data_IF_196368781215
#
_entry.id   IF_196368781215
#
_cell.length_a   1.000
_cell.length_b   1.000
_cell.length_c   1.000
_cell.angle_alpha   90.00
_cell.angle_beta   90.00
_cell.angle_gamma   90.00
#
_symmetry.space_group_name_H-M   'P 1'
#
loop_
_entity.id
_entity.type
_entity.pdbx_description
1 polymer ?
#
# COMPACT_ATOMS: atom_id res chain seq x y z
N UNK A 1 18.72 11.54 -3.67
CA UNK A 1 18.80 10.42 -2.90
C UNK A 1 17.70 10.01 -2.22
N UNK A 2 16.88 9.03 -2.22
CA UNK A 2 15.94 9.13 -1.24
C UNK A 2 16.10 9.19 0.28
N UNK A 3 15.26 9.86 0.96
CA UNK A 3 15.53 9.32 2.85
C UNK A 3 15.08 8.47 3.49
N UNK A 4 15.59 7.25 3.55
CA UNK A 4 15.33 6.62 4.26
C UNK A 4 14.88 6.53 5.37
N UNK A 5 15.85 7.09 6.17
CA UNK A 5 15.73 8.01 7.71
C UNK A 5 14.04 8.57 7.94
N UNK A 6 13.58 9.15 6.93
CA UNK A 6 12.51 9.54 7.06
C UNK A 6 10.37 8.89 7.14
N UNK A 7 11.31 7.72 5.79
CA UNK A 7 10.76 6.68 5.75
C UNK A 7 10.49 5.70 7.08
N UNK A 8 11.31 5.48 7.70
CA UNK A 8 11.50 4.80 9.07
C UNK A 8 10.77 5.54 10.25
N UNK A 9 11.41 7.00 10.04
CA UNK A 9 10.51 7.54 11.44
C UNK A 9 9.41 7.85 10.76
N UNK A 10 8.55 7.98 9.79
CA UNK A 10 7.14 7.94 9.43
C UNK A 10 6.16 6.80 9.76
N UNK A 11 7.13 5.75 9.98
CA UNK A 11 6.11 4.31 10.09
C UNK A 11 6.56 4.33 11.42
N UNK A 12 7.20 4.58 12.10
CA UNK A 12 6.99 4.74 13.72
C UNK A 12 6.41 6.03 14.08
N UNK A 13 6.10 6.87 13.62
CA UNK A 13 5.38 8.06 14.27
C UNK A 13 3.71 7.38 14.46
N UNK A 14 3.41 6.85 13.00
CA UNK A 14 2.43 5.98 12.87
C UNK A 14 1.58 4.87 13.19
N UNK A 15 2.58 4.04 13.65
CA UNK A 15 2.69 2.96 14.63
C UNK A 15 2.18 3.79 16.33
N UNK A 16 3.08 4.16 16.61
CA UNK A 16 2.75 5.28 17.55
C UNK A 16 1.58 5.78 18.03
N UNK A 17 0.84 6.28 16.98
CA UNK A 17 -0.59 7.01 17.01
C UNK A 17 -1.79 6.36 16.71
N UNK A 18 -1.26 4.92 15.78
CA UNK A 18 -2.87 4.34 15.09
C UNK A 18 -2.37 3.17 15.82
N UNK A 19 -1.54 2.15 16.10
CA UNK A 19 -1.54 1.02 16.14
C UNK A 19 -1.97 0.63 17.67
N UNK A 20 -2.62 1.21 18.38
CA UNK A 20 -3.25 0.83 19.47
C UNK A 20 -4.51 1.20 19.35
N UNK A 21 -5.09 1.14 17.57
CA UNK A 21 -6.45 0.93 17.20
C UNK A 21 -6.69 -0.46 17.00
N UNK A 22 -5.74 -1.19 16.95
CA UNK A 22 -6.32 -2.46 16.20
C UNK A 22 -6.61 -3.19 17.79
N UNK A 23 -7.40 -3.28 17.96
CA UNK A 23 -8.18 -4.18 18.98
C UNK A 23 -8.99 -5.35 18.99
N UNK A 24 -10.45 -5.06 18.19
CA UNK A 24 -10.75 -5.81 17.84
C UNK A 24 -11.24 -6.34 16.35
N UNK A 25 -10.78 -4.61 15.73
CA UNK A 25 -11.48 -4.85 14.36
C UNK A 25 -9.87 -3.83 14.10
N UNK A 26 -9.66 -4.03 11.87
CA UNK A 26 -8.64 -2.65 12.16
C UNK A 26 -9.18 -1.82 11.34
N UNK A 27 -10.70 -1.32 11.11
CA UNK A 27 -10.79 -0.28 11.01
C UNK A 27 -10.83 0.92 11.39
N UNK A 28 -10.96 0.91 12.46
CA UNK A 28 -10.28 2.30 13.40
C UNK A 28 -8.99 2.58 13.28
N UNK A 29 -8.10 1.72 13.09
CA UNK A 29 -6.70 1.60 12.58
C UNK A 29 -6.31 2.70 11.23
N UNK A 30 -7.19 1.25 10.04
CA UNK A 30 -7.16 2.25 8.70
C UNK A 30 -7.47 3.73 8.93
N UNK A 31 -8.40 4.03 9.56
CA UNK A 31 -9.18 5.81 9.20
C UNK A 31 -8.36 6.34 10.18
N UNK A 32 -7.27 6.15 11.31
CA UNK A 32 -6.54 6.58 11.62
C UNK A 32 -5.08 6.81 10.96
N UNK A 33 -4.78 5.99 9.93
CA UNK A 33 -3.53 5.86 9.09
C UNK A 33 -3.90 7.07 7.63
N UNK A 34 -5.50 6.60 7.17
CA UNK A 34 -6.06 7.68 6.32
C UNK A 34 -5.55 9.30 6.43
N UNK A 35 -6.12 9.35 7.67
CA UNK A 35 -6.10 10.45 8.46
C UNK A 35 -4.90 11.12 8.41
N UNK A 36 -3.95 10.56 8.94
CA UNK A 36 -1.99 10.66 8.85
C UNK A 36 -1.95 11.13 7.13
N UNK A 37 -2.40 9.93 6.11
CA UNK A 37 -1.88 10.27 4.72
C UNK A 37 -2.49 11.39 4.21
N UNK A 38 -3.93 12.08 4.66
CA UNK A 38 -4.85 13.00 4.39
C UNK A 38 -4.09 14.59 4.64
N UNK A 39 -3.38 14.29 5.54
CA UNK A 39 -2.54 16.14 5.83
C UNK A 39 -1.71 16.55 4.63
N UNK A 40 -1.99 17.87 4.19
CA UNK A 40 -2.00 18.70 2.74
C UNK A 40 -0.02 18.67 3.46
N UNK A 41 1.26 18.34 1.83
CA UNK A 41 2.74 18.94 2.31
C UNK A 41 3.32 17.85 2.82
N UNK A 42 2.27 16.49 3.02
CA UNK A 42 3.77 15.06 3.55
C UNK A 42 4.41 15.21 2.16
N UNK A 43 5.47 14.56 2.36
CA UNK A 43 6.43 13.84 1.31
C UNK A 43 6.29 12.62 0.53
N UNK A 44 6.83 12.30 -0.02
CA UNK A 44 6.29 10.97 -0.66
C UNK A 44 6.93 9.43 0.37
N UNK A 45 8.23 10.28 0.50
CA UNK A 45 8.56 9.13 1.77
C UNK A 45 7.72 8.46 2.86
N UNK A 46 7.41 10.36 3.60
CA UNK A 46 6.15 10.08 4.73
C UNK A 46 5.88 9.15 4.46
N UNK A 47 4.79 9.87 3.26
CA UNK A 47 3.64 8.94 2.82
C UNK A 47 3.91 7.68 2.51
N UNK A 48 5.33 6.84 2.18
CA UNK A 48 5.62 5.70 1.87
C UNK A 48 5.57 5.27 3.19
N UNK A 49 5.94 5.38 4.36
CA UNK A 49 6.24 4.90 5.36
C UNK A 49 5.24 4.74 6.17
N UNK A 50 4.04 5.73 5.81
CA UNK A 50 3.05 5.53 6.94
C UNK A 50 2.10 4.56 6.15
N UNK A 51 1.46 4.12 4.88
CA UNK A 51 1.26 3.53 4.36
C UNK A 51 1.69 2.23 4.14
N UNK A 52 2.80 1.93 3.80
CA UNK A 52 4.07 0.48 4.55
C UNK A 52 3.60 0.22 6.29
N UNK A 53 3.37 0.72 6.49
CA UNK A 53 3.38 0.43 8.37
C UNK A 53 1.60 -0.09 7.93
N UNK A 54 0.62 0.72 7.55
CA UNK A 54 -0.99 -0.25 7.39
C UNK A 54 -1.06 -1.34 7.08
N UNK A 55 -0.26 -1.01 5.87
CA UNK A 55 -0.34 -2.96 5.31
C UNK A 55 0.49 -3.67 5.85
N UNK A 56 1.36 -3.52 6.67
CA UNK A 56 2.09 -4.28 7.64
C UNK A 56 1.27 -4.55 9.10
N UNK A 57 1.07 -3.43 9.72
CA UNK A 57 -0.20 -3.92 10.66
C UNK A 57 -1.50 -4.60 10.72
N UNK A 58 -2.32 -4.30 9.33
CA UNK A 58 -3.16 -5.11 8.70
C UNK A 58 -2.81 -6.58 8.52
N UNK A 59 -1.72 -7.05 7.75
CA UNK A 59 -0.73 -8.20 7.27
C UNK A 59 -0.77 -9.29 8.48
N UNK A 60 -0.26 -8.40 10.02
CA UNK A 60 -0.44 -9.29 11.50
C UNK A 60 -1.68 -9.40 11.91
N UNK A 61 -2.36 -8.27 11.39
CA UNK A 61 -3.96 -9.04 12.20
C UNK A 61 -4.60 -10.15 11.27
N UNK A 62 -4.57 -9.83 9.96
CA UNK A 62 -4.45 -11.18 9.23
C UNK A 62 -4.25 -12.52 9.77
N UNK A 63 -3.13 -12.59 10.11
CA UNK A 63 -2.62 -13.44 11.31
C UNK A 63 -3.29 -14.39 12.38
N UNK A 64 -4.24 -13.62 12.80
CA UNK A 64 -5.28 -13.90 13.98
C UNK A 64 -6.68 -13.43 13.69
N UNK A 65 -7.05 -13.69 12.70
CA UNK A 65 -8.33 -13.58 11.82
C UNK A 65 -8.89 -12.16 12.36
N UNK A 66 -8.34 -11.24 12.35
CA UNK A 66 -9.26 -10.08 12.58
C UNK A 66 -10.34 -9.34 11.37
N UNK A 67 -11.50 -8.89 11.72
CA UNK A 67 -12.08 -8.60 11.31
C UNK A 67 -11.61 -7.02 10.80
N UNK A 68 -11.95 -7.11 9.07
CA UNK A 68 -11.52 -5.90 8.25
C UNK A 68 -9.86 -5.87 8.00
N UNK A 69 -9.02 -6.82 8.88
CA UNK A 69 -7.52 -6.93 8.43
C UNK A 69 -7.11 -6.95 6.89
N UNK A 70 -7.90 -7.93 6.30
CA UNK A 70 -8.18 -8.58 4.36
C UNK A 70 -8.09 -6.81 4.01
N UNK A 71 -8.99 -6.33 4.16
CA UNK A 71 -9.61 -5.17 3.31
C UNK A 71 -8.61 -4.03 3.75
N UNK A 72 -8.28 -4.11 4.98
CA UNK A 72 -7.56 -3.00 5.18
C UNK A 72 -6.20 -3.07 4.39
N UNK A 73 -5.32 -4.67 4.79
CA UNK A 73 -4.03 -4.49 3.61
C UNK A 73 -4.76 -4.10 2.42
N UNK A 74 -5.37 -5.00 1.65
CA UNK A 74 -5.73 -4.98 0.33
C UNK A 74 -6.15 -3.15 -0.30
N UNK A 75 -6.28 -2.25 0.65
CA UNK A 75 -6.29 -0.98 0.66
C UNK A 75 -4.75 -0.14 0.54
N UNK A 76 -3.72 -0.48 1.57
CA UNK A 76 -2.55 0.11 1.74
C UNK A 76 -1.69 -0.69 0.66
N UNK A 77 -1.78 -1.86 0.45
CA UNK A 77 -0.84 -2.32 -0.63
C UNK A 77 -0.65 -1.78 -1.72
N UNK A 78 -1.56 -1.27 -2.32
CA UNK A 78 -1.37 -0.75 -3.79
C UNK A 78 -1.13 0.93 -3.63
N UNK A 79 -1.14 1.34 -2.68
CA UNK A 79 -0.86 2.81 -2.22
C UNK A 79 0.91 2.79 -2.06
N UNK A 80 1.78 1.84 -1.20
CA UNK A 80 2.46 2.12 -0.95
C UNK A 80 3.54 1.62 -1.73
N UNK A 81 2.70 0.21 -3.13
CA UNK A 81 3.87 -0.36 -4.32
C UNK A 81 3.96 1.00 -4.89
N UNK A 82 2.58 1.89 -5.74
CA UNK A 82 2.66 3.15 -6.24
C UNK A 82 4.50 4.10 -5.75
N UNK A 83 4.24 4.28 -4.32
CA UNK A 83 5.23 5.53 -3.45
C UNK A 83 6.41 4.69 -4.02
N UNK A 84 6.63 3.68 -3.68
CA UNK A 84 8.05 2.71 -3.73
C UNK A 84 8.52 3.24 -5.02
N UNK A 85 7.84 2.39 -5.86
CA UNK A 85 8.20 2.71 -7.39
C UNK A 85 8.35 3.96 -8.20
N UNK A 86 7.54 4.66 -7.52
CA UNK A 86 8.24 6.30 -7.47
C UNK A 86 9.19 6.80 -7.03
N UNK A 87 9.51 6.21 -5.76
CA UNK A 87 10.84 6.56 -5.26
C UNK A 87 12.02 5.84 -5.35
N UNK A 88 11.44 4.59 -5.97
CA UNK A 88 12.95 3.53 -6.78
C UNK A 88 13.34 2.89 -5.30
N UNK A 89 12.75 2.82 -4.51
CA UNK A 89 12.70 1.90 -3.32
C UNK A 89 12.62 0.85 -3.18
N UNK A 90 13.93 -0.08 -2.89
CA UNK A 90 13.83 -1.97 -2.81
C UNK A 90 12.97 -2.45 -1.85
N UNK A 91 12.50 -4.06 -1.96
CA UNK A 91 11.74 -4.68 -1.05
C UNK A 91 12.74 -4.52 0.38
N UNK A 92 13.76 -4.91 -0.13
CA UNK A 92 14.85 -4.90 1.20
C UNK A 92 14.57 -3.58 2.01
N UNK A 93 15.07 -2.86 1.57
CA UNK A 93 15.29 -1.30 2.04
C UNK A 93 14.01 -1.19 2.72
N UNK A 94 12.61 -1.24 1.66
CA UNK A 94 11.64 -1.06 2.28
C UNK A 94 11.10 -1.38 3.99
N UNK A 95 11.71 -2.90 3.76
CA UNK A 95 11.27 -3.51 5.09
C UNK A 95 12.39 -3.46 6.36
N UNK A 96 13.64 -3.01 6.17
CA UNK A 96 14.14 -2.31 7.25
C UNK A 96 13.37 -1.19 8.15
N UNK A 97 12.39 -0.10 7.51
CA UNK A 97 12.01 0.93 7.90
C UNK A 97 10.73 0.20 9.45
N UNK A 98 10.50 -1.18 9.35
CA UNK A 98 9.59 -1.65 10.23
C UNK A 98 10.30 -2.93 10.94
N UNK A 99 10.82 -3.01 12.15
CA UNK A 99 11.39 -3.91 12.82
C UNK A 99 10.49 -5.19 12.41
N UNK A 100 11.12 -6.69 12.73
CA UNK A 100 10.83 -7.99 12.43
C UNK A 100 11.53 -8.64 11.21
N UNK A 101 10.35 -9.67 10.91
CA UNK A 101 11.39 -10.74 9.81
C UNK A 101 11.07 -10.37 8.41
N UNK A 102 12.08 -9.98 7.52
CA UNK A 102 12.18 -9.56 6.09
C UNK A 102 11.57 -10.53 5.55
N UNK A 103 12.12 -11.54 5.48
CA UNK A 103 12.02 -12.63 4.62
C UNK A 103 10.68 -12.90 4.98
N UNK A 104 9.67 -13.45 5.57
CA UNK A 104 8.44 -13.49 5.97
C UNK A 104 7.55 -12.35 5.23
N UNK A 105 7.93 -11.21 5.87
CA UNK A 105 7.27 -9.91 5.17
C UNK A 105 7.14 -9.98 3.46
N UNK A 106 8.39 -10.03 3.07
CA UNK A 106 8.59 -9.94 1.67
C UNK A 106 7.48 -11.23 0.65
N UNK A 107 8.14 -12.55 1.64
CA UNK A 107 7.19 -13.45 1.10
C UNK A 107 5.89 -13.08 1.01
N UNK A 108 5.21 -13.02 1.96
CA UNK A 108 3.56 -12.31 2.25
C UNK A 108 3.00 -11.48 1.15
N UNK A 109 3.98 -9.99 1.15
CA UNK A 109 4.09 -8.98 0.06
C UNK A 109 3.93 -9.57 -1.31
N UNK A 110 4.19 -10.55 -1.99
CA UNK A 110 4.41 -10.92 -3.06
C UNK A 110 2.97 -11.77 -3.34
N UNK A 111 2.94 -12.45 -2.45
CA UNK A 111 1.34 -13.80 -2.06
C UNK A 111 0.58 -12.54 -1.93
N UNK A 112 0.05 -11.77 -1.30
CA UNK A 112 -0.90 -10.40 -1.43
C UNK A 112 -0.88 -9.33 -2.78
N UNK A 113 0.27 -9.61 -3.56
CA UNK A 113 0.14 -9.04 -4.86
C UNK A 113 -0.57 -9.85 -5.55
N UNK A 114 -0.20 -11.41 -5.75
CA UNK A 114 -0.76 -11.88 -6.47
C UNK A 114 -2.43 -12.39 -6.36
N UNK A 115 -2.95 -12.28 -4.77
CA UNK A 115 -4.20 -11.87 -4.84
C UNK A 115 -4.95 -10.96 -5.27
N UNK A 116 -4.55 -9.86 -5.47
CA UNK A 116 -5.19 -8.32 -5.98
C UNK A 116 -5.81 -8.92 -7.43
N UNK A 117 -7.29 -8.49 -7.05
CA UNK A 117 -7.67 -8.29 -8.73
C UNK A 117 -6.50 -7.55 -9.99
N UNK A 118 -6.20 -8.54 -11.11
CA UNK A 118 -5.86 -7.95 -11.85
C UNK A 118 -6.68 -7.05 -12.80
N UNK A 119 -5.94 -5.48 -12.33
CA UNK A 119 -6.72 -4.68 -13.22
C UNK A 119 -7.13 -5.02 -14.26
N UNK A 120 -8.92 -4.50 -14.91
CA UNK A 120 -9.01 -5.14 -16.29
C UNK A 120 -8.11 -4.42 -17.37
N UNK A 121 -8.02 -5.27 -18.26
CA UNK A 121 -6.86 -5.03 -18.93
C UNK A 121 -7.81 -3.81 -19.63
N UNK A 122 -7.42 -2.40 -19.58
CA UNK A 122 -7.61 -1.09 -20.62
C UNK A 122 -8.01 -1.99 -21.84
N UNK A 123 -9.20 -1.87 -22.05
CA UNK A 123 -10.13 -2.42 -23.74
C UNK A 123 -9.41 -1.38 -23.71
N UNK A 124 -8.27 -0.92 -25.44
CA UNK A 124 -8.12 0.31 -26.11
C UNK A 124 -9.32 0.14 -26.84
N UNK A 125 -10.67 1.57 -27.39
CA UNK A 125 -11.60 1.07 -27.46
C UNK A 125 -10.97 1.31 -29.34
N UNK A 126 -11.16 0.05 -29.79
CA UNK A 126 -10.88 -0.05 -31.26
C UNK A 126 -11.32 0.53 -32.04
N UNK A 127 -10.25 1.32 -32.59
CA UNK A 127 -10.42 2.68 -33.78
C UNK A 127 -11.69 2.11 -34.81
N UNK A 128 -12.32 2.80 -34.55
CA UNK A 128 -13.54 2.64 -35.76
C UNK A 128 -12.77 3.08 -37.04
N UNK A 129 -13.08 1.72 -37.74
CA UNK A 129 -12.66 1.52 -39.27
C UNK A 129 -13.27 2.43 -40.05
N UNK A 130 -12.82 3.71 -40.40
CA UNK A 130 -13.44 4.54 -41.56
C UNK A 130 -14.01 3.29 -42.90
N UNK A 131 -15.09 3.49 -42.67
CA UNK A 131 -15.73 3.05 -43.82
C UNK A 131 -16.00 4.29 -44.66
N UNK A 132 -15.05 4.37 -45.77
CA UNK A 132 -15.33 5.27 -46.88
C UNK A 132 -15.28 4.09 -47.98
N UNK A 133 -16.69 4.44 -48.75
CA UNK A 133 -16.86 3.07 -49.71
C UNK A 133 -18.11 3.60 -50.48
N UNK A 134 -17.96 4.38 -51.39
CA UNK A 134 -18.50 5.03 -52.63
C UNK A 134 -20.59 3.86 -52.73
N UNK A 135 -21.22 4.39 -52.61
CA UNK A 135 -22.13 3.85 -54.05
C UNK A 135 -23.26 4.98 -54.84
N UNK A 136 -23.15 5.21 -55.80
CA UNK A 136 -24.11 5.97 -56.95
C UNK A 136 -24.29 6.83 -57.08
#
# INVERSE_FOLDING_TARGET
MVDTEQIKASALDAQTRCYRKIHHDTWAFRDCLSGLLAQPGLSAETRLGVAYFGWVGALNSLRVGMAGAEETANEFLPQFRQLQKKLKVDDAMLCTSIEGDCTARTARMLQAEAALPKAPASQRPARARDVDGHQH
#
